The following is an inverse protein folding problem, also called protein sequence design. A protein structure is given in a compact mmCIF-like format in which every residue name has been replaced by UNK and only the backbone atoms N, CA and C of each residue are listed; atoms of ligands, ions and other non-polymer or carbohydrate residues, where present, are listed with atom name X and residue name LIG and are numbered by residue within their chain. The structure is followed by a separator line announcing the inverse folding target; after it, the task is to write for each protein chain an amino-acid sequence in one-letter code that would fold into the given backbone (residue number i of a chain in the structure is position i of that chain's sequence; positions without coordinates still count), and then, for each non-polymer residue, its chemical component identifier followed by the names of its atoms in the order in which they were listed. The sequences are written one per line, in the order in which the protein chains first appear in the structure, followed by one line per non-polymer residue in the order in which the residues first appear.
data_IF_923771273378
#
_entry.id   IF_923771273378
#
_cell.length_a   1.000
_cell.length_b   1.000
_cell.length_c   1.000
_cell.angle_alpha   90.00
_cell.angle_beta   90.00
_cell.angle_gamma   90.00
#
_symmetry.space_group_name_H-M   'P 1'
#
loop_
_entity.id
_entity.type
_entity.pdbx_description
1 polymer ?
#
# COMPACT_ATOMS: atom_id res chain seq x y z
N UNK A 1 -9.19 4.89 31.70
CA UNK A 1 -9.17 3.54 30.87
C UNK A 1 -10.17 3.08 30.27
N UNK A 2 -11.18 4.63 29.99
CA UNK A 2 -12.42 3.89 29.11
C UNK A 2 -12.85 3.54 27.75
N UNK A 3 -11.18 4.21 27.28
CA UNK A 3 -10.97 3.90 25.73
C UNK A 3 -11.61 2.98 25.43
N UNK A 4 -11.92 2.71 24.46
CA UNK A 4 -11.96 1.26 23.74
C UNK A 4 -11.11 1.07 22.63
N UNK A 5 -10.86 2.20 22.09
CA UNK A 5 -9.35 2.16 21.28
C UNK A 5 -8.24 2.98 21.31
N UNK A 6 -7.23 3.11 21.32
CA UNK A 6 -5.69 3.96 21.27
C UNK A 6 -5.01 3.75 20.58
N UNK A 7 -5.20 4.72 19.89
CA UNK A 7 -3.97 5.03 18.69
C UNK A 7 -2.54 5.70 19.05
N UNK A 8 -1.22 5.19 19.22
CA UNK A 8 0.02 6.53 19.12
C UNK A 8 0.21 6.66 17.52
N UNK A 9 0.76 7.56 17.80
CA UNK A 9 0.72 8.53 16.19
C UNK A 9 1.72 9.08 16.33
N UNK A 10 2.90 8.33 15.56
CA UNK A 10 4.53 9.15 15.48
C UNK A 10 4.62 9.66 13.91
N UNK A 11 4.96 10.71 13.63
CA UNK A 11 5.46 10.96 12.61
C UNK A 11 7.33 10.20 12.62
N UNK A 12 7.42 9.46 11.24
CA UNK A 12 8.63 8.90 10.93
C UNK A 12 9.69 9.57 9.47
N UNK A 13 9.18 10.11 9.15
CA UNK A 13 9.96 10.64 8.10
C UNK A 13 9.40 12.08 7.63
N UNK A 14 9.78 12.97 6.78
CA UNK A 14 9.47 13.88 6.01
C UNK A 14 9.73 13.18 4.13
N UNK A 15 8.46 13.68 3.91
CA UNK A 15 8.29 13.09 1.93
C UNK A 15 8.84 15.05 1.66
N UNK A 16 9.85 14.70 0.70
CA UNK A 16 10.31 15.59 0.21
C UNK A 16 10.51 15.65 -1.09
N UNK A 17 9.98 16.56 -2.38
CA UNK A 17 9.45 16.35 -3.57
C UNK A 17 10.96 16.81 -4.40
N UNK A 18 11.69 17.95 -3.61
CA UNK A 18 12.62 18.43 -3.86
C UNK A 18 13.45 18.91 -2.30
N UNK A 19 14.75 19.56 -2.64
CA UNK A 19 15.66 19.72 -1.36
C UNK A 19 15.19 20.94 -0.09
N UNK A 20 13.97 21.51 -0.96
CA UNK A 20 13.82 22.72 0.03
C UNK A 20 12.09 22.47 0.30
N UNK A 21 11.69 21.63 -0.67
CA UNK A 21 9.92 21.51 -0.13
C UNK A 21 9.37 20.16 0.26
N UNK A 22 8.55 19.99 1.41
CA UNK A 22 8.57 19.52 1.87
C UNK A 22 6.98 19.17 1.90
N UNK A 23 6.34 17.82 1.11
CA UNK A 23 5.07 18.15 0.33
C UNK A 23 4.10 17.30 1.26
N UNK A 24 4.88 16.43 2.71
CA UNK A 24 4.55 15.65 3.27
C UNK A 24 5.11 15.02 4.59
N UNK A 25 4.57 14.21 5.47
CA UNK A 25 4.82 13.55 6.22
C UNK A 25 4.81 11.90 6.20
N UNK A 26 5.54 11.19 6.34
CA UNK A 26 5.16 9.77 6.96
C UNK A 26 4.99 9.30 7.71
N UNK A 27 3.42 8.59 8.41
CA UNK A 27 3.18 8.21 9.77
C UNK A 27 2.99 7.50 10.01
N UNK A 28 3.43 6.85 11.02
CA UNK A 28 3.07 5.56 11.83
C UNK A 28 2.34 5.73 12.88
N UNK A 29 1.84 4.36 12.65
CA UNK A 29 0.27 4.36 13.78
C UNK A 29 0.20 3.15 13.95
N UNK A 30 0.61 3.05 15.52
CA UNK A 30 0.14 1.86 16.26
C UNK A 30 -0.69 1.57 17.42
N UNK A 31 -1.57 0.69 17.34
CA UNK A 31 -2.84 0.29 18.17
C UNK A 31 -2.67 -0.25 19.34
N UNK A 32 -2.06 0.65 20.19
CA UNK A 32 -1.48 0.26 21.53
C UNK A 32 -3.22 -0.65 22.26
N UNK A 33 -4.43 -0.25 21.87
CA UNK A 33 -5.37 -0.47 23.25
C UNK A 33 -6.43 -0.96 21.48
N UNK A 34 -6.87 -2.32 21.39
CA UNK A 34 -8.18 -2.23 20.79
C UNK A 34 -8.79 -3.09 21.63
N UNK A 35 -9.90 -3.12 21.56
CA UNK A 35 -11.25 -4.07 22.47
C UNK A 35 -11.96 -4.81 21.59
N UNK A 36 -12.10 -4.43 20.43
CA UNK A 36 -12.94 -4.74 19.17
C UNK A 36 -11.74 -5.44 18.42
N UNK A 37 -10.52 -5.88 18.03
CA UNK A 37 -9.87 -6.73 17.67
C UNK A 37 -8.49 -6.85 17.77
N UNK A 38 -7.85 -7.85 17.38
CA UNK A 38 -6.44 -7.95 18.03
C UNK A 38 -5.35 -6.72 18.00
N UNK A 39 -4.74 -6.21 18.84
CA UNK A 39 -4.46 -5.48 19.52
C UNK A 39 -2.94 -5.74 18.60
N UNK A 40 -2.22 -4.36 18.60
CA UNK A 40 -0.52 -3.86 18.30
C UNK A 40 -0.37 -4.19 17.00
N UNK A 41 -1.63 -4.19 16.29
CA UNK A 41 -0.99 -3.74 14.79
C UNK A 41 -0.45 -2.18 14.49
N UNK A 42 0.35 -2.77 13.54
CA UNK A 42 1.06 -1.13 13.10
C UNK A 42 0.90 -0.55 11.63
N UNK A 43 0.41 0.60 11.09
CA UNK A 43 -0.06 1.06 10.42
C UNK A 43 1.31 1.72 9.85
N UNK A 44 1.86 2.35 8.76
CA UNK A 44 2.20 3.23 8.05
C UNK A 44 1.59 4.23 6.81
N UNK A 45 1.23 4.96 6.85
CA UNK A 45 0.52 6.01 5.74
C UNK A 45 0.92 7.66 5.74
N UNK A 46 1.29 7.99 4.23
CA UNK A 46 1.70 9.30 3.96
C UNK A 46 0.70 10.01 4.41
N UNK A 47 0.78 11.65 4.81
CA UNK A 47 0.16 12.51 5.24
C UNK A 47 0.83 13.41 4.11
N UNK A 48 -0.29 14.22 3.22
CA UNK A 48 0.60 15.41 2.08
C UNK A 48 -0.13 16.28 2.90
N UNK A 49 0.60 17.62 2.62
CA UNK A 49 -0.17 18.99 2.92
C UNK A 49 -1.06 18.97 2.37
N UNK A 50 -2.11 19.53 2.50
CA UNK A 50 -3.21 20.24 1.57
C UNK A 50 -4.05 18.66 1.19
N UNK A 51 -3.53 18.16 1.45
CA UNK A 51 -4.54 16.70 0.32
C UNK A 51 -5.20 15.49 1.48
N UNK A 52 -4.05 15.72 2.86
CA UNK A 52 -4.19 15.12 3.77
C UNK A 52 -3.59 13.37 3.85
N UNK A 53 -4.36 12.67 4.07
CA UNK A 53 -4.25 11.34 3.93
C UNK A 53 -4.25 10.84 2.72
N UNK A 54 -2.84 10.63 2.16
CA UNK A 54 -2.95 9.25 0.91
C UNK A 54 -3.15 8.19 0.65
N UNK A 55 -5.06 7.84 0.77
CA UNK A 55 -5.65 6.84 0.52
C UNK A 55 -5.11 6.08 -1.18
N UNK A 56 -4.64 6.50 -1.68
CA UNK A 56 -4.15 5.73 -2.84
C UNK A 56 -2.92 5.29 -2.96
N UNK A 57 -1.64 5.86 -1.89
CA UNK A 57 -0.78 5.80 -1.73
C UNK A 57 -0.77 4.19 -0.63
N UNK A 58 -1.94 4.45 0.25
CA UNK A 58 -1.73 2.93 1.27
C UNK A 58 -2.51 1.79 0.50
N UNK A 59 -3.49 1.86 -0.40
CA UNK A 59 -3.95 0.62 -1.63
C UNK A 59 -2.82 0.57 -2.61
N UNK A 60 -1.81 0.99 -3.26
CA UNK A 60 -0.69 0.33 -3.56
C UNK A 60 0.24 -0.13 -2.67
N UNK A 61 -0.26 0.23 -1.56
CA UNK A 61 1.25 -0.42 -0.43
C UNK A 61 0.69 -1.78 0.01
N UNK A 62 -0.65 -1.52 0.61
CA UNK A 62 -1.65 -3.13 0.91
C UNK A 62 -2.07 -3.92 -0.62
N UNK A 63 -1.95 -3.33 -1.52
CA UNK A 63 -2.24 -4.35 -3.12
C UNK A 63 -0.99 -5.10 -3.18
N UNK A 64 0.67 -4.50 -3.22
CA UNK A 64 1.63 -5.23 -2.85
C UNK A 64 2.00 -6.07 -1.48
N UNK A 65 1.48 -6.09 -0.85
CA UNK A 65 1.59 -6.80 0.21
C UNK A 65 0.77 -7.57 0.06
N UNK A 66 -0.59 -7.56 -0.23
CA UNK A 66 -1.40 -8.67 -0.29
C UNK A 66 -1.10 -9.56 -1.60
N UNK A 67 -0.12 -8.92 -2.24
CA UNK A 67 -0.14 -9.96 -3.60
C UNK A 67 -0.66 -8.86 -5.40
N UNK A 68 -1.77 -8.55 -4.76
CA UNK A 68 -2.98 -8.12 -5.72
C UNK A 68 -2.66 -7.26 -6.98
N UNK A 69 -1.16 -6.80 -6.56
CA UNK A 69 -0.32 -5.75 -7.21
C UNK A 69 1.00 -6.60 -7.53
N UNK A 70 1.09 -6.84 -8.80
CA UNK A 70 2.42 -7.72 -8.92
C UNK A 70 3.71 -6.54 -8.99
N UNK A 71 4.76 -6.68 -8.42
CA UNK A 71 5.89 -5.88 -8.59
C UNK A 71 7.18 -6.80 -9.50
N UNK A 72 7.79 -6.32 -10.53
CA UNK A 72 8.63 -6.73 -11.21
C UNK A 72 9.66 -5.56 -11.12
N UNK A 73 10.56 -5.81 -9.53
CA UNK A 73 11.67 -4.88 -9.52
C UNK A 73 11.00 -3.59 -9.61
N UNK A 74 10.97 -2.67 -10.49
CA UNK A 74 10.72 -1.34 -10.26
C UNK A 74 9.25 -1.22 -11.07
N UNK A 75 8.79 -2.27 -11.35
CA UNK A 75 8.08 -2.39 -12.19
C UNK A 75 6.36 -2.85 -11.84
N UNK A 76 5.28 -2.28 -12.32
CA UNK A 76 4.01 -2.38 -11.31
C UNK A 76 3.08 -2.85 -11.98
N UNK A 77 2.31 -4.01 -11.91
CA UNK A 77 1.44 -4.95 -12.69
C UNK A 77 0.20 -4.93 -12.00
N UNK A 78 -0.92 -4.91 -12.64
CA UNK A 78 -2.08 -5.51 -12.44
C UNK A 78 -2.92 -6.46 -13.16
N UNK A 79 -2.90 -8.01 -12.53
CA UNK A 79 -3.23 -8.96 -13.22
C UNK A 79 -2.30 -8.72 -14.46
N UNK A 80 -2.65 -9.07 -15.75
CA UNK A 80 -1.84 -8.96 -16.98
C UNK A 80 -1.37 -7.75 -17.54
N UNK A 81 -2.04 -6.70 -17.13
CA UNK A 81 -1.89 -5.02 -17.41
C UNK A 81 -0.60 -4.60 -16.37
N UNK A 82 0.46 -3.72 -16.98
CA UNK A 82 1.61 -3.18 -16.73
C UNK A 82 0.85 -1.61 -16.38
N UNK A 83 0.83 -1.32 -14.77
CA UNK A 83 0.32 -0.01 -14.58
C UNK A 83 1.15 0.97 -14.68
N UNK A 84 2.83 0.90 -14.46
CA UNK A 84 3.83 1.98 -14.69
C UNK A 84 5.34 1.11 -13.89
N UNK A 85 5.69 2.47 -14.04
CA UNK A 85 7.22 2.34 -13.20
C UNK A 85 7.47 3.02 -12.18
N UNK A 86 7.54 2.18 -10.82
CA UNK A 86 7.64 3.36 -9.62
C UNK A 86 6.15 3.13 -8.85
N UNK A 87 6.49 3.99 -7.94
CA UNK A 87 5.19 4.07 -6.77
C UNK A 87 4.44 5.10 -7.14
N UNK A 88 4.95 5.97 -7.80
CA UNK A 88 4.85 7.85 -7.69
C UNK A 88 3.58 7.34 -9.08
N UNK A 89 4.28 6.99 -10.08
CA UNK A 89 3.66 6.91 -11.38
C UNK A 89 2.04 5.54 -11.40
N UNK A 90 2.21 4.52 -10.39
CA UNK A 90 0.62 4.26 -10.12
C UNK A 90 -0.33 4.91 -9.27
N UNK A 91 0.49 5.54 -8.51
CA UNK A 91 -0.43 6.33 -7.36
C UNK A 91 -1.03 7.57 -8.66
N UNK A 92 -0.76 8.38 -9.27
CA UNK A 92 -1.23 8.96 -10.30
C UNK A 92 -2.48 8.96 -11.51
N UNK A 93 -1.85 7.05 -11.74
CA UNK A 93 -3.09 6.57 -12.80
C UNK A 93 -4.11 6.19 -11.95
N UNK A 94 -3.53 5.47 -10.38
CA UNK A 94 -5.28 5.53 -9.47
C UNK A 94 -5.78 6.38 -8.95
N UNK A 95 -5.06 7.70 -9.51
CA UNK A 95 -5.59 9.09 -9.23
C UNK A 95 -6.15 9.86 -10.29
N UNK A 96 -6.06 9.47 -11.05
CA UNK A 96 -6.53 9.60 -12.86
C UNK A 96 -8.00 9.05 -12.84
N UNK A 97 -7.77 7.43 -12.23
CA UNK A 97 -8.76 6.15 -12.77
C UNK A 97 -9.46 5.81 -11.68
N UNK A 98 -10.42 6.55 -11.01
CA UNK A 98 -10.93 6.14 -9.45
C UNK A 98 -11.34 4.78 -9.51
N UNK A 99 -11.85 4.39 -10.71
CA UNK A 99 -12.93 3.06 -11.14
C UNK A 99 -11.95 1.64 -10.78
N UNK A 100 -10.61 1.74 -11.28
CA UNK A 100 -9.44 1.03 -10.64
C UNK A 100 -9.04 0.83 -9.38
N UNK A 101 -9.03 2.22 -8.63
CA UNK A 101 -8.89 2.22 -7.38
C UNK A 101 -9.77 1.63 -6.03
N UNK A 102 -11.12 1.43 -7.10
CA UNK A 102 -12.01 1.08 -6.32
C UNK A 102 -12.33 -0.21 -6.32
N UNK A 103 -12.04 -0.92 -7.46
CA UNK A 103 -11.79 -2.09 -7.41
C UNK A 103 -10.65 -2.89 -6.98
N UNK A 104 -9.67 -2.16 -7.10
CA UNK A 104 -8.32 -2.71 -5.98
C UNK A 104 -8.57 -2.40 -4.37
N UNK A 105 -9.60 -1.75 -4.26
CA UNK A 105 -9.90 -1.30 -2.90
C UNK A 105 -10.71 -2.20 -2.14
N UNK A 106 -11.70 -2.55 -3.20
CA UNK A 106 -12.49 -3.54 -2.58
C UNK A 106 -12.24 -5.42 -2.79
N UNK A 107 -11.25 -5.39 -3.83
CA UNK A 107 -10.35 -6.87 -3.67
C UNK A 107 -9.42 -6.82 -1.45
N UNK A 108 -8.87 -5.39 -1.68
CA UNK A 108 -8.31 -5.59 -0.34
C UNK A 108 -8.87 -5.31 0.24
N UNK A 109 -10.18 -4.99 0.82
CA UNK A 109 -11.10 -4.95 1.89
C UNK A 109 -11.41 -6.47 2.26
N UNK A 110 -11.72 -7.19 1.39
CA UNK A 110 -11.99 -8.45 1.09
C UNK A 110 -11.20 -9.62 1.77
N UNK A 111 -10.01 -9.26 0.91
CA UNK A 111 -9.05 -10.29 1.33
C UNK A 111 -8.69 -9.76 3.21
N UNK A 112 -8.96 -8.72 3.56
CA UNK A 112 -8.14 -7.96 4.68
C UNK A 112 -9.35 -8.64 5.95
N UNK A 113 -11.07 -8.91 5.24
CA UNK A 113 -12.11 -9.46 6.25
C UNK A 113 -11.90 -10.94 6.68
N UNK A 114 -11.01 -11.47 5.82
CA UNK A 114 -10.71 -13.14 6.42
C UNK A 114 -11.92 -13.62 5.21
N UNK A 115 -12.13 -13.69 3.99
CA UNK A 115 -12.56 -14.51 3.26
C UNK A 115 -11.89 -15.51 2.60
N UNK A 116 -11.34 -16.49 3.10
CA UNK A 116 -10.11 -17.65 2.83
C UNK A 116 -10.16 -17.79 1.57
N UNK A 117 -10.55 -17.45 0.42
CA UNK A 117 -10.58 -18.13 -0.47
C UNK A 117 -10.22 -16.98 -1.79
N UNK A 118 -8.94 -17.37 -1.50
CA UNK A 118 -7.98 -17.03 -3.01
C UNK A 118 -6.65 -17.27 -2.46
N UNK A 119 -6.31 -18.72 -2.76
CA UNK A 119 -4.71 -18.98 -2.71
C UNK A 119 -3.99 -19.35 -3.85
N UNK A 120 -3.19 -18.87 -3.93
CA UNK A 120 -1.64 -17.89 -4.55
C UNK A 120 -1.69 -17.88 -5.79
N UNK A 121 -1.39 -16.30 -5.80
CA UNK A 121 -0.73 -15.95 -7.43
C UNK A 121 0.57 -16.71 -7.29
N UNK A 122 0.41 -17.91 -8.38
CA UNK A 122 2.01 -18.31 -8.95
C UNK A 122 3.12 -17.83 -8.99
N UNK A 123 3.80 -17.64 -7.74
CA UNK A 123 5.55 -17.06 -8.32
C UNK A 123 6.67 -17.83 -8.76
N UNK A 124 5.82 -18.46 -9.88
CA UNK A 124 7.29 -18.36 -10.92
C UNK A 124 7.40 -17.22 -11.76
N UNK A 125 8.55 -16.90 -10.89
CA UNK A 125 9.37 -16.02 -11.82
C UNK A 125 9.90 -16.45 -12.60
N UNK A 126 10.41 -15.57 -14.19
CA UNK A 126 10.90 -16.47 -14.75
C UNK A 126 12.33 -17.04 -14.60
N UNK A 127 12.68 -18.54 -14.72
CA UNK A 127 14.14 -18.48 -14.38
C UNK A 127 14.85 -17.72 -15.15
N UNK A 128 15.82 -17.31 -14.45
CA UNK A 128 17.21 -16.42 -14.97
C UNK A 128 18.03 -17.62 -15.93
N UNK A 129 17.73 -17.42 -17.27
CA UNK A 129 18.69 -18.61 -17.95
C UNK A 129 20.16 -18.57 -17.58
N UNK A 130 20.51 -19.37 -17.21
CA UNK A 130 22.23 -19.60 -17.13
C UNK A 130 22.45 -19.54 -18.63
N UNK A 131 23.06 -17.93 -19.06
CA UNK A 131 23.71 -18.09 -20.43
C UNK A 131 25.07 -18.04 -20.51
N UNK A 132 25.15 -19.55 -20.80
CA UNK A 132 25.97 -20.18 -21.39
C UNK A 132 27.03 -19.40 -22.25
N UNK A 133 28.31 -18.81 -22.08
CA UNK A 133 29.60 -19.05 -22.96
C UNK A 133 31.02 -18.77 -22.66
#
# INVERSE_FOLDING_TARGET
FYASVRLDIRRIGQIKEDKDNVTGNRTKVKVVKNKVAPPFKVVEFDIIYGQGISKVGEIVDLGVDMGIIGKSGSWFNYGANKIGQGREAVKTLLLDNPELADEIEAKIRNMAKGDEDIIPVDMSGPEDGDDTL
#
